data_IF_564324368650
#
_entry.id   IF_564324368650
#
_cell.length_a   1.000
_cell.length_b   1.000
_cell.length_c   1.000
_cell.angle_alpha   90.00
_cell.angle_beta   90.00
_cell.angle_gamma   90.00
#
_symmetry.space_group_name_H-M   'P 1'
#
loop_
_entity.id
_entity.type
_entity.pdbx_description
1 polymer ?
#
# COMPACT_ATOMS: atom_id res chain seq x y z
N UNK A 1 -3.50 -1.86 18.41
CA UNK A 1 -2.68 -0.70 17.73
C UNK A 1 -1.45 0.17 19.06
N UNK A 2 -1.57 -0.49 20.36
CA UNK A 2 -1.13 -0.05 21.55
C UNK A 2 0.60 -0.26 21.26
N UNK A 3 1.19 -1.09 20.78
CA UNK A 3 2.59 -1.60 20.23
C UNK A 3 3.33 -0.64 19.16
N UNK A 4 2.07 -0.62 18.26
CA UNK A 4 2.88 0.54 17.33
C UNK A 4 2.77 2.01 17.71
N UNK A 5 2.19 2.62 18.39
CA UNK A 5 2.05 3.66 19.12
C UNK A 5 3.64 3.89 20.18
N UNK A 6 3.57 3.31 20.63
CA UNK A 6 4.75 3.22 21.58
C UNK A 6 6.25 3.01 20.66
N UNK A 7 6.06 2.83 19.25
CA UNK A 7 7.13 2.96 18.57
C UNK A 7 8.17 3.71 18.39
N UNK A 8 8.96 4.43 17.55
CA UNK A 8 9.54 5.21 17.28
C UNK A 8 8.84 5.93 15.93
N UNK A 9 8.26 4.87 14.97
CA UNK A 9 7.40 5.26 13.54
C UNK A 9 6.63 4.42 13.21
N UNK A 10 5.63 4.95 12.26
CA UNK A 10 5.14 4.19 11.45
C UNK A 10 5.00 4.03 9.89
N UNK A 11 5.06 2.84 9.34
CA UNK A 11 5.09 2.80 7.66
C UNK A 11 4.22 2.23 7.11
N UNK A 12 3.11 2.77 6.32
CA UNK A 12 2.63 2.43 5.32
C UNK A 12 2.78 2.21 3.98
N UNK A 13 2.44 0.54 3.43
CA UNK A 13 2.86 0.54 2.44
C UNK A 13 1.71 0.93 1.27
N UNK A 14 1.32 2.08 1.44
CA UNK A 14 0.30 2.87 0.51
C UNK A 14 0.91 4.13 0.24
N UNK A 15 0.04 5.21 -0.74
CA UNK A 15 0.58 6.80 -0.95
C UNK A 15 -0.39 8.29 -0.55
N UNK A 16 0.11 8.84 0.35
CA UNK A 16 -0.66 9.96 0.90
C UNK A 16 -2.09 10.29 -0.28
N UNK A 17 -1.72 10.31 -1.14
CA UNK A 17 -3.02 10.91 -2.13
C UNK A 17 -4.22 9.43 -2.25
N UNK A 18 -3.98 8.56 -1.85
CA UNK A 18 -5.33 7.30 -2.10
C UNK A 18 -5.71 7.22 -0.17
N UNK A 19 -4.90 7.74 0.86
CA UNK A 19 -5.26 7.46 2.54
C UNK A 19 -5.36 8.45 3.12
N UNK A 20 -4.77 10.09 2.53
CA UNK A 20 -4.80 10.76 3.10
C UNK A 20 -5.43 11.33 4.35
N UNK A 21 -7.15 10.92 4.36
CA UNK A 21 -7.58 10.81 5.93
C UNK A 21 -7.14 10.01 6.77
N UNK A 22 -7.30 8.89 6.27
CA UNK A 22 -6.67 8.03 7.19
C UNK A 22 -4.93 8.31 7.95
N UNK A 23 -4.72 8.44 7.13
CA UNK A 23 -2.68 8.74 7.50
C UNK A 23 -2.59 10.32 8.66
N UNK A 24 -3.61 11.45 8.35
CA UNK A 24 -3.64 12.17 9.08
C UNK A 24 -4.53 11.90 10.46
N UNK A 25 -5.41 11.00 10.42
CA UNK A 25 -6.55 10.32 11.81
C UNK A 25 -5.36 9.91 12.51
N UNK A 26 -4.15 9.11 12.27
CA UNK A 26 -2.82 7.91 12.29
C UNK A 26 -1.99 9.30 13.39
N UNK A 27 -1.79 10.02 12.66
CA UNK A 27 -0.88 11.08 13.19
C UNK A 27 -1.50 11.93 14.19
N UNK A 28 -2.21 12.43 14.17
CA UNK A 28 -3.36 12.52 15.76
C UNK A 28 -3.51 11.73 16.78
N UNK A 29 -3.85 10.71 16.20
CA UNK A 29 -3.52 9.29 17.45
C UNK A 29 -3.03 9.05 18.45
N UNK A 30 -1.42 8.85 17.68
CA UNK A 30 -0.30 8.24 17.98
C UNK A 30 0.43 9.75 18.75
N UNK A 31 0.16 11.08 18.05
CA UNK A 31 0.44 12.40 18.77
C UNK A 31 1.98 13.01 17.80
N UNK A 32 2.47 12.41 16.88
CA UNK A 32 3.25 12.31 16.35
C UNK A 32 3.50 12.12 15.01
N UNK A 33 4.17 12.77 13.83
CA UNK A 33 4.10 12.77 12.53
C UNK A 33 4.87 11.87 11.95
N UNK A 34 5.99 10.92 12.96
CA UNK A 34 6.62 9.75 12.23
C UNK A 34 5.57 8.74 11.52
N UNK A 35 5.17 9.12 10.79
CA UNK A 35 4.14 8.30 10.28
C UNK A 35 4.25 8.32 8.44
N UNK A 36 4.63 7.93 7.89
CA UNK A 36 5.19 7.30 6.50
C UNK A 36 4.17 7.01 5.81
N UNK A 37 3.81 7.54 4.55
CA UNK A 37 3.28 6.60 3.24
C UNK A 37 4.41 6.16 2.60
N UNK A 38 4.72 4.64 1.91
CA UNK A 38 6.02 4.47 1.08
C UNK A 38 5.30 3.95 -0.06
N UNK A 39 5.12 4.46 -1.10
CA UNK A 39 4.56 3.99 -1.99
C UNK A 39 4.08 2.86 -2.16
N UNK A 40 3.31 2.19 -2.70
CA UNK A 40 3.16 0.47 -3.19
C UNK A 40 4.44 -0.60 -3.38
N UNK A 41 5.16 -1.03 -2.32
CA UNK A 41 6.46 -1.81 -2.50
C UNK A 41 6.05 -2.68 -3.73
N UNK A 42 7.05 -2.92 -4.93
CA UNK A 42 7.06 -3.85 -5.71
C UNK A 42 7.11 -5.36 -5.15
N UNK A 43 6.54 -6.55 -5.64
CA UNK A 43 6.93 -7.93 -5.42
C UNK A 43 8.78 -7.35 -5.90
N UNK A 44 9.32 -8.43 -4.94
CA UNK A 44 10.82 -9.02 -5.44
C UNK A 44 10.84 -9.41 -6.48
N UNK A 45 11.69 -9.26 -7.14
CA UNK A 45 12.11 -10.10 -8.33
C UNK A 45 12.97 -11.32 -8.35
N UNK A 46 12.30 -12.14 -7.98
CA UNK A 46 12.67 -13.45 -7.88
C UNK A 46 12.49 -14.26 -9.18
N UNK A 47 13.98 -14.84 -9.50
CA UNK A 47 14.43 -16.20 -9.98
C UNK A 47 13.83 -17.52 -9.87
N UNK A 48 12.73 -17.60 -10.57
CA UNK A 48 11.56 -18.81 -10.35
C UNK A 48 11.22 -20.03 -9.16
N UNK A 49 11.79 -19.37 -8.02
CA UNK A 49 11.37 -20.41 -7.29
C UNK A 49 10.74 -19.92 -6.03
N UNK A 50 9.77 -18.58 -6.19
CA UNK A 50 8.54 -18.24 -5.06
C UNK A 50 7.44 -18.01 -5.64
N UNK A 51 6.74 -18.37 -6.53
CA UNK A 51 5.73 -18.37 -6.62
C UNK A 51 5.28 -17.07 -7.52
N UNK A 52 3.84 -16.83 -8.55
CA UNK A 52 3.92 -15.69 -9.66
C UNK A 52 4.14 -14.36 -8.51
N UNK A 53 5.17 -13.83 -9.37
CA UNK A 53 5.28 -12.34 -9.14
C UNK A 53 4.23 -11.20 -9.48
N UNK A 54 3.47 -11.81 -10.22
CA UNK A 54 2.41 -10.97 -10.48
C UNK A 54 1.26 -10.60 -9.58
N UNK A 55 1.44 -9.24 -8.89
CA UNK A 55 0.20 -8.99 -7.87
C UNK A 55 -1.36 -9.05 -9.06
N UNK A 56 -2.11 -9.48 -8.15
CA UNK A 56 -3.30 -9.45 -8.86
C UNK A 56 -3.58 -11.14 -9.43
N UNK A 57 -4.43 -11.67 -8.58
CA UNK A 57 -4.71 -13.30 -9.19
C UNK A 57 -5.41 -13.68 -9.55
N UNK A 58 -6.34 -14.61 -10.58
CA UNK A 58 -7.06 -15.00 -11.47
C UNK A 58 -8.18 -14.00 -11.35
N UNK A 59 -8.27 -12.89 -10.88
CA UNK A 59 -9.51 -11.79 -10.79
C UNK A 59 -8.81 -10.69 -11.27
N UNK A 60 -7.17 -10.94 -11.84
CA UNK A 60 -6.51 -9.21 -11.90
C UNK A 60 -6.86 -8.93 -13.89
N UNK A 61 -7.58 -8.02 -14.08
CA UNK A 61 -7.68 -7.30 -15.37
C UNK A 61 -6.32 -7.01 -15.81
N UNK A 62 -5.68 -7.33 -17.17
CA UNK A 62 -4.66 -6.50 -17.48
C UNK A 62 -4.92 -4.98 -17.63
N UNK A 63 -3.92 -4.53 -17.58
CA UNK A 63 -4.36 -3.02 -17.86
C UNK A 63 -4.43 -2.25 -19.08
N UNK A 64 -4.43 -3.52 -20.35
CA UNK A 64 -5.11 -2.89 -21.35
C UNK A 64 -6.25 -2.92 -21.76
N UNK A 65 -7.24 -3.74 -21.11
CA UNK A 65 -8.34 -4.38 -20.43
C UNK A 65 -9.46 -3.18 -19.91
N UNK A 66 -8.74 -2.30 -19.10
CA UNK A 66 -9.19 -1.40 -17.89
C UNK A 66 -10.29 -0.09 -18.60
N UNK A 67 -9.85 0.25 -19.81
CA UNK A 67 -10.14 1.41 -20.83
C UNK A 67 -11.49 0.56 -22.29
N UNK A 68 -12.27 0.15 -21.44
CA UNK A 68 -13.84 -0.04 -22.37
C UNK A 68 -14.74 0.33 -21.73
N UNK A 69 -14.91 1.63 -21.36
CA UNK A 69 -16.87 2.06 -21.17
C UNK A 69 -16.82 1.55 -22.45
N UNK A 70 -17.79 0.68 -23.34
CA UNK A 70 -18.62 0.78 -24.79
C UNK A 70 -19.98 0.78 -23.70
N UNK A 71 -20.24 2.25 -24.62
CA UNK A 71 -21.87 2.67 -24.61
C UNK A 71 -22.65 3.95 -23.50
#
# INVERSE_FOLDING_TARGET
MLANNESWGVVFNSFTELERVYIDHIKKEIGHDRVWAIRPLLPPEDDDLLGPTNRGGSSAVPGHDVARRKG
#
